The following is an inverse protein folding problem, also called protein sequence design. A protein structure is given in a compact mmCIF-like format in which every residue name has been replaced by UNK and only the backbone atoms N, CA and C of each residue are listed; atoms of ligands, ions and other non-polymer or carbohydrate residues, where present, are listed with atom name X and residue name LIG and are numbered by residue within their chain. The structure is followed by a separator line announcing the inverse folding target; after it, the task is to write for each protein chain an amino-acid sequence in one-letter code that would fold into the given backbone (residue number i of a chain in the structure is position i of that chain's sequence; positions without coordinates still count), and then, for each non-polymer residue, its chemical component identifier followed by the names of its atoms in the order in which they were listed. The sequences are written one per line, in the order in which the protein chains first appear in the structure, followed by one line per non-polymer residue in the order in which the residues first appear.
data_IF_403752394845
#
_entry.id   IF_403752394845
#
_cell.length_a   1.000
_cell.length_b   1.000
_cell.length_c   1.000
_cell.angle_alpha   90.00
_cell.angle_beta   90.00
_cell.angle_gamma   90.00
#
_symmetry.space_group_name_H-M   'P 1'
#
loop_
_entity.id
_entity.type
_entity.pdbx_description
1 polymer ?
#
# COMPACT_ATOMS: atom_id res chain seq x y z
N UNK A 1 -18.05 15.01 -0.23
CA UNK A 1 -18.27 13.41 -1.37
C UNK A 1 -17.71 13.59 -2.68
N UNK A 2 -17.79 14.62 -3.64
CA UNK A 2 -17.32 14.72 -4.58
C UNK A 2 -15.92 14.99 -4.32
N UNK A 3 -14.96 15.97 -3.89
CA UNK A 3 -14.17 16.25 -3.54
C UNK A 3 -13.22 14.79 -3.09
N UNK A 4 -13.18 14.77 -2.15
CA UNK A 4 -12.92 13.35 -1.55
C UNK A 4 -12.44 11.95 -2.68
N UNK A 5 -13.27 12.06 -3.70
CA UNK A 5 -13.59 11.12 -4.76
C UNK A 5 -12.69 11.46 -5.91
N UNK A 6 -12.34 12.51 -6.19
CA UNK A 6 -11.50 13.37 -6.91
C UNK A 6 -9.87 13.48 -6.25
N UNK A 7 -9.89 13.15 -5.27
CA UNK A 7 -8.54 13.13 -4.27
C UNK A 7 -8.32 11.74 -4.07
N UNK A 8 -9.06 10.92 -4.24
CA UNK A 8 -8.43 9.57 -4.16
C UNK A 8 -8.48 8.88 -5.88
N UNK A 9 -9.13 9.44 -6.71
CA UNK A 9 -8.52 9.56 -8.40
C UNK A 9 -7.36 10.01 -8.56
N UNK A 10 -7.04 10.70 -8.25
CA UNK A 10 -5.66 11.58 -8.14
C UNK A 10 -4.37 10.84 -7.37
N UNK A 11 -4.74 10.29 -6.32
CA UNK A 11 -4.02 9.63 -5.37
C UNK A 11 -3.95 7.96 -6.22
N UNK A 12 -4.49 7.37 -7.02
CA UNK A 12 -4.55 6.29 -7.77
C UNK A 12 -3.55 6.16 -8.66
N UNK A 13 -3.88 7.94 -9.46
CA UNK A 13 -3.04 7.99 -10.56
C UNK A 13 -1.72 8.25 -10.25
N UNK A 14 -1.41 9.08 -9.54
CA UNK A 14 0.52 9.18 -8.55
C UNK A 14 0.76 7.71 -8.24
N UNK A 15 -0.32 7.03 -7.86
CA UNK A 15 0.62 5.77 -7.20
C UNK A 15 0.80 4.68 -8.71
N UNK A 16 0.09 4.84 -9.40
CA UNK A 16 0.13 4.20 -10.68
C UNK A 16 1.43 4.68 -11.66
N UNK A 17 1.65 5.94 -11.79
CA UNK A 17 2.81 6.85 -12.40
C UNK A 17 3.90 6.17 -11.73
N UNK A 18 4.09 6.18 -10.36
CA UNK A 18 5.25 6.12 -9.87
C UNK A 18 5.31 4.77 -10.01
N UNK A 19 4.66 4.00 -10.00
CA UNK A 19 4.79 2.35 -10.50
C UNK A 19 5.61 2.08 -12.07
N UNK A 20 4.66 2.69 -12.71
CA UNK A 20 5.00 2.34 -14.04
C UNK A 20 6.48 2.97 -14.46
N UNK A 21 6.81 4.51 -14.05
CA UNK A 21 7.68 5.65 -14.67
C UNK A 21 8.93 5.01 -13.45
N UNK A 22 8.56 4.29 -12.65
CA UNK A 22 10.09 3.44 -11.58
C UNK A 22 10.73 2.38 -12.39
N UNK A 23 9.86 1.53 -13.34
CA UNK A 23 10.30 0.55 -14.10
C UNK A 23 11.51 0.91 -14.66
N UNK A 24 11.46 2.19 -15.61
CA UNK A 24 12.34 2.83 -16.18
C UNK A 24 13.31 3.45 -15.37
N UNK A 25 13.29 3.28 -14.41
CA UNK A 25 14.66 4.31 -13.82
C UNK A 25 15.69 2.79 -12.75
N UNK A 26 15.06 1.32 -13.88
CA UNK A 26 16.00 0.32 -13.26
C UNK A 26 17.56 0.41 -12.67
N UNK A 27 18.35 1.01 -13.55
CA UNK A 27 19.63 1.84 -12.78
C UNK A 27 19.48 2.02 -11.49
N UNK A 28 18.62 2.84 -10.92
CA UNK A 28 18.78 3.17 -9.92
C UNK A 28 18.66 2.03 -8.67
N UNK A 29 19.66 2.43 -7.94
CA UNK A 29 19.55 1.80 -6.55
C UNK A 29 18.21 1.62 -6.08
N UNK A 30 17.73 0.41 -5.15
CA UNK A 30 16.65 0.40 -4.28
C UNK A 30 17.39 0.96 -3.19
N UNK A 31 18.31 1.38 -2.69
CA UNK A 31 18.92 2.17 -1.38
C UNK A 31 17.95 3.09 -2.20
N UNK A 32 17.56 3.98 -3.12
CA UNK A 32 16.82 5.43 -2.93
C UNK A 32 15.38 5.75 -2.21
N UNK A 33 14.92 4.22 -2.31
CA UNK A 33 14.11 4.28 -1.44
C UNK A 33 13.92 5.24 0.04
N UNK A 34 14.95 5.04 0.32
CA UNK A 34 14.81 5.43 1.97
C UNK A 34 14.67 6.77 1.76
N UNK A 35 15.92 7.82 0.31
CA UNK A 35 15.37 8.97 0.57
C UNK A 35 14.13 9.34 -0.03
N UNK A 36 13.67 8.60 -0.61
CA UNK A 36 11.57 8.91 -0.84
C UNK A 36 11.27 8.86 0.21
N UNK A 37 11.46 7.72 1.12
CA UNK A 37 10.76 7.52 2.09
C UNK A 37 10.54 8.64 3.75
N UNK A 38 12.73 9.64 3.41
CA UNK A 38 12.70 10.36 4.10
C UNK A 38 12.32 11.79 3.98
N UNK A 39 12.18 11.90 2.15
CA UNK A 39 11.77 13.02 2.06
C UNK A 39 9.81 13.32 2.08
N UNK A 40 9.32 11.86 1.78
CA UNK A 40 7.71 11.89 2.46
C UNK A 40 7.54 12.08 4.11
N UNK A 41 8.30 11.98 4.34
CA UNK A 41 8.15 11.56 6.29
C UNK A 41 8.17 13.14 6.30
N UNK A 42 9.49 13.86 5.88
CA UNK A 42 9.76 15.46 6.43
C UNK A 42 8.54 16.59 5.21
N UNK A 43 7.94 16.06 4.30
CA UNK A 43 6.76 16.47 4.17
C UNK A 43 5.43 16.51 4.64
N UNK A 44 5.54 15.22 4.94
CA UNK A 44 4.35 14.68 5.96
C UNK A 44 4.68 15.31 7.41
N UNK A 45 5.55 15.72 8.15
CA UNK A 45 5.40 16.15 9.31
C UNK A 45 5.49 18.02 9.19
N UNK A 46 5.89 18.59 8.24
CA UNK A 46 5.98 20.08 7.93
C UNK A 46 3.85 20.21 7.46
N UNK A 47 3.41 19.20 6.88
CA UNK A 47 2.12 19.09 6.59
C UNK A 47 0.97 19.17 7.74
N UNK A 48 1.41 17.89 8.64
CA UNK A 48 1.17 17.52 10.00
C UNK A 48 0.92 18.84 10.91
N UNK A 49 2.05 19.83 10.77
CA UNK A 49 2.14 21.24 11.92
C UNK A 49 1.00 21.96 11.16
N UNK A 50 0.91 22.44 9.98
CA UNK A 50 0.61 23.07 9.29
C UNK A 50 -1.42 22.76 9.11
N UNK A 51 -1.61 21.33 9.38
CA UNK A 51 -3.06 21.10 8.69
C UNK A 51 -4.08 20.36 9.95
N UNK A 52 -2.94 19.71 10.90
CA UNK A 52 -3.61 18.69 11.79
C UNK A 52 -3.66 19.35 13.31
N UNK A 53 -4.00 18.55 14.70
CA UNK A 53 -3.77 18.97 15.56
C UNK A 53 -3.06 17.27 16.27
N UNK A 54 -2.13 17.94 16.90
CA UNK A 54 -1.21 17.20 17.16
C UNK A 54 -0.95 16.10 18.81
N UNK A 55 -1.31 14.75 18.02
CA UNK A 55 -1.69 13.90 19.20
C UNK A 55 -0.66 12.57 18.98
N UNK A 56 -0.41 12.44 20.07
CA UNK A 56 0.88 11.31 20.38
C UNK A 56 0.46 10.26 20.71
N UNK A 57 0.94 9.07 20.47
CA UNK A 57 0.45 8.00 20.80
C UNK A 57 0.70 7.59 22.57
N UNK A 58 -0.13 7.48 23.36
CA UNK A 58 -0.57 7.30 24.52
C UNK A 58 0.46 6.41 25.36
N UNK A 59 0.81 4.88 24.88
CA UNK A 59 1.30 3.81 25.19
C UNK A 59 2.32 3.31 24.65
N UNK A 60 3.26 2.39 25.11
CA UNK A 60 4.31 1.69 24.94
C UNK A 60 4.16 0.92 23.46
N UNK A 61 2.47 0.53 23.44
CA UNK A 61 1.96 -0.25 22.41
C UNK A 61 1.65 0.67 21.30
N UNK A 62 1.29 1.98 21.64
CA UNK A 62 1.05 2.99 20.40
C UNK A 62 2.09 3.21 19.65
N UNK A 63 3.48 3.23 20.51
CA UNK A 63 4.40 3.25 19.41
C UNK A 63 5.48 2.30 19.50
N UNK A 64 5.56 0.87 19.88
CA UNK A 64 6.09 0.03 19.27
C UNK A 64 4.68 -0.51 17.82
N UNK A 65 3.46 -0.11 17.72
CA UNK A 65 2.89 0.04 16.62
C UNK A 65 3.53 0.70 15.79
N UNK A 66 3.69 2.15 16.06
CA UNK A 66 4.60 2.93 15.31
C UNK A 66 5.85 2.17 14.56
N UNK A 67 6.59 1.78 15.68
CA UNK A 67 8.14 1.51 15.05
C UNK A 67 7.63 0.30 14.02
N UNK A 68 6.75 -1.33 14.49
CA UNK A 68 6.29 -1.64 13.47
C UNK A 68 6.00 -1.52 12.23
N UNK A 69 4.88 -0.35 12.31
CA UNK A 69 4.58 -0.04 10.59
C UNK A 69 5.52 0.83 10.04
N UNK A 70 6.29 0.99 10.68
CA UNK A 70 7.83 1.93 10.07
C UNK A 70 8.81 0.54 9.64
N UNK A 71 8.83 -0.57 10.21
CA UNK A 71 9.61 -1.71 9.73
C UNK A 71 8.76 -2.38 8.29
N UNK A 72 7.62 -2.92 9.08
CA UNK A 72 7.16 -3.85 7.77
C UNK A 72 6.43 -2.50 6.75
N UNK A 73 5.26 -2.86 6.89
CA UNK A 73 4.77 -1.87 5.76
C UNK A 73 4.98 -1.01 4.71
N UNK A 74 6.01 0.12 5.70
CA UNK A 74 6.51 1.22 5.23
C UNK A 74 8.12 1.05 4.95
N UNK A 75 8.79 0.56 5.25
CA UNK A 75 10.18 0.11 5.36
C UNK A 75 9.82 -1.15 4.49
N UNK A 76 9.77 -2.57 4.55
CA UNK A 76 10.52 -3.88 4.16
C UNK A 76 9.29 -3.66 2.71
N UNK A 77 8.29 -3.33 2.73
CA UNK A 77 7.42 -3.59 1.54
C UNK A 77 7.52 -2.45 0.64
N UNK A 78 8.08 -1.53 0.67
CA UNK A 78 8.36 -0.34 -0.46
C UNK A 78 9.84 -0.75 -1.07
N UNK A 79 10.60 -1.18 -0.68
CA UNK A 79 11.84 -1.85 -1.27
C UNK A 79 11.68 -3.45 -2.10
N UNK A 80 10.76 -4.01 -1.15
CA UNK A 80 10.31 -5.66 -2.31
C UNK A 80 9.46 -5.03 -3.29
N UNK A 81 8.50 -3.66 -3.12
CA UNK A 81 7.89 -3.23 -4.32
C UNK A 81 8.85 -2.68 -5.51
N UNK A 82 9.53 -2.13 -4.76
CA UNK A 82 11.04 -1.27 -5.91
C UNK A 82 11.74 -2.32 -6.61
N UNK A 83 11.91 -3.21 -5.43
CA UNK A 83 12.48 -4.67 -6.79
C UNK A 83 11.69 -5.43 -7.55
N UNK A 84 9.79 -5.69 -7.21
CA UNK A 84 9.03 -6.27 -8.25
C UNK A 84 8.85 -5.43 -9.16
N UNK A 85 8.98 -4.11 -9.24
CA UNK A 85 8.35 -2.90 -9.99
C UNK A 85 9.33 -3.04 -11.23
N UNK A 86 10.57 -3.16 -10.46
CA UNK A 86 11.67 -2.51 -11.65
C UNK A 86 12.68 -3.81 -12.13
N UNK A 87 12.19 -5.25 -11.80
CA UNK A 87 12.59 -6.29 -12.15
C UNK A 87 11.79 -7.39 -12.60
N UNK A 88 10.60 -7.22 -11.80
CA UNK A 88 10.06 -8.76 -12.05
C UNK A 88 8.41 -8.41 -13.63
N UNK A 89 7.64 -8.76 -13.63
CA UNK A 89 6.62 -8.74 -14.04
C UNK A 89 5.60 -7.71 -13.23
N UNK A 90 5.51 -6.41 -13.33
CA UNK A 90 4.68 -5.26 -13.29
C UNK A 90 2.96 -5.91 -13.43
N UNK A 91 2.88 -6.30 -14.60
CA UNK A 91 1.57 -6.70 -14.88
C UNK A 91 0.78 -7.96 -13.63
N UNK A 92 1.30 -9.24 -13.63
CA UNK A 92 2.03 -9.99 -12.45
C UNK A 92 1.50 -8.95 -11.25
N UNK A 93 2.64 -8.33 -10.74
CA UNK A 93 2.05 -7.17 -9.83
C UNK A 93 1.22 -6.42 -9.28
N UNK A 94 0.65 -6.00 -10.28
CA UNK A 94 -0.68 -5.36 -10.69
C UNK A 94 -1.28 -6.14 -9.75
N UNK A 95 -1.87 -7.39 -10.67
CA UNK A 95 -3.05 -8.23 -10.17
C UNK A 95 -2.81 -8.93 -9.02
N UNK A 96 -1.20 -9.00 -8.43
CA UNK A 96 -1.17 -9.70 -7.36
C UNK A 96 -1.73 -8.50 -5.97
N UNK A 97 -1.59 -7.54 -6.52
CA UNK A 97 -1.92 -6.09 -5.50
C UNK A 97 -3.21 -5.69 -5.42
N UNK A 98 -4.31 -7.02 -5.63
CA UNK A 98 -5.83 -6.80 -5.00
C UNK A 98 -6.20 -7.93 -4.06
N UNK A 99 -4.60 -8.68 -4.06
CA UNK A 99 -4.94 -9.78 -2.86
C UNK A 99 -4.81 -8.95 -1.18
N UNK A 100 -4.33 -7.62 -1.75
CA UNK A 100 -4.06 -6.72 -0.64
C UNK A 100 -5.39 -6.29 0.09
N UNK A 101 -6.57 -6.11 -0.39
CA UNK A 101 -8.01 -6.06 0.71
C UNK A 101 -8.52 -7.20 1.11
N UNK A 102 -8.30 -7.92 0.59
CA UNK A 102 -8.34 -9.62 0.65
C UNK A 102 -7.42 -10.41 2.11
N UNK A 103 -6.38 -10.16 1.61
CA UNK A 103 -5.80 -10.33 3.22
C UNK A 103 -5.75 -9.59 4.55
N UNK A 104 -6.12 -8.29 3.90
CA UNK A 104 -6.41 -7.34 5.31
C UNK A 104 -7.64 -7.60 5.77
N UNK A 105 -8.57 -8.27 5.05
CA UNK A 105 -9.65 -8.17 5.37
C UNK A 105 -10.06 -9.93 6.60
N UNK A 106 -8.96 -10.85 5.88
CA UNK A 106 -8.69 -11.74 6.79
C UNK A 106 -7.99 -11.75 7.88
N UNK A 107 -7.02 -10.59 7.62
CA UNK A 107 -6.21 -10.66 9.25
C UNK A 107 -7.20 -9.98 9.95
N UNK A 108 -8.33 -9.19 9.68
CA UNK A 108 -9.20 -8.14 10.67
C UNK A 108 -10.35 -9.11 10.70
N UNK A 109 -10.52 -10.03 10.39
CA UNK A 109 -11.66 -11.64 11.11
C UNK A 109 -10.54 -12.39 12.07
N UNK A 110 -9.37 -12.62 11.58
CA UNK A 110 -8.59 -13.53 12.74
C UNK A 110 -8.63 -12.76 13.89
N UNK A 111 -8.17 -11.37 13.61
CA UNK A 111 -7.55 -11.20 14.77
C UNK A 111 -8.81 -10.28 16.02
N UNK A 112 -10.41 -10.76 15.16
CA UNK A 112 -11.72 -10.35 15.81
C UNK A 112 -11.81 -8.66 15.71
N UNK A 113 -11.73 -8.14 14.76
CA UNK A 113 -11.35 -6.48 14.57
C UNK A 113 -13.06 -6.69 14.08
N UNK A 114 -13.48 -7.40 12.93
CA UNK A 114 -14.22 -7.58 11.73
C UNK A 114 -14.83 -9.04 12.08
N UNK A 115 -16.64 -8.71 11.96
CA UNK A 115 -17.03 -9.92 11.87
C UNK A 115 -17.31 -11.06 10.84
N UNK A 116 -17.11 -12.16 10.30
CA UNK A 116 -16.78 -12.60 9.23
C UNK A 116 -18.15 -12.31 8.54
N UNK A 117 -18.30 -12.24 7.14
CA UNK A 117 -19.67 -12.16 6.84
C UNK A 117 -19.95 -12.76 5.38
N UNK A 118 -21.26 -13.01 4.60
CA UNK A 118 -20.83 -13.38 3.59
C UNK A 118 -20.71 -12.37 2.76
N UNK A 119 -21.12 -10.95 2.59
CA UNK A 119 -21.03 -10.01 1.73
C UNK A 119 -18.69 -10.10 2.14
N UNK A 120 -18.27 -10.22 2.78
CA UNK A 120 -16.84 -10.11 2.73
C UNK A 120 -16.08 -11.84 1.77
N UNK A 121 -17.16 -12.71 1.90
CA UNK A 121 -16.35 -14.24 1.10
C UNK A 121 -16.79 -13.72 -0.31
N UNK A 122 -18.26 -12.63 -0.91
CA UNK A 122 -18.65 -13.09 -1.84
C UNK A 122 -17.36 -11.98 -2.87
N UNK A 123 -16.76 -10.53 -2.00
CA UNK A 123 -15.87 -10.07 -2.55
C UNK A 123 -14.61 -10.58 -2.62
N UNK A 124 -13.92 -10.87 -1.23
CA UNK A 124 -12.78 -12.29 -1.75
C UNK A 124 -13.04 -13.13 -2.54
N UNK A 125 -14.00 -13.99 -3.38
CA UNK A 125 -13.87 -14.60 -4.29
C UNK A 125 -13.80 -14.03 -5.65
N UNK A 126 -14.87 -12.76 -5.60
CA UNK A 126 -14.76 -12.17 -6.88
C UNK A 126 -13.46 -11.24 -7.06
N UNK A 127 -12.76 -10.69 -5.72
CA UNK A 127 -11.08 -9.75 -5.94
C UNK A 127 -10.24 -11.31 -6.96
N UNK A 128 -10.31 -12.14 -6.02
CA UNK A 128 -9.63 -13.88 -6.19
C UNK A 128 -9.74 -14.46 -8.02
N UNK A 129 -10.97 -14.04 -7.80
CA UNK A 129 -11.21 -14.54 -9.67
C UNK A 129 -10.83 -13.58 -11.02
N UNK A 130 -11.25 -12.98 -10.21
CA UNK A 130 -10.81 -11.26 -11.30
C UNK A 130 -9.17 -11.36 -11.50
N UNK A 131 -8.64 -11.65 -10.53
CA UNK A 131 -6.98 -11.48 -10.54
C UNK A 131 -6.60 -12.96 -11.25
N UNK A 132 -7.13 -13.97 -10.86
CA UNK A 132 -6.50 -15.22 -11.72
C UNK A 132 -7.36 -15.23 -13.09
N UNK A 133 -8.48 -14.31 -13.59
CA UNK A 133 -8.18 -14.07 -14.94
C UNK A 133 -7.51 -13.28 -15.60
N UNK A 134 -6.92 -11.71 -14.60
CA UNK A 134 -6.31 -11.19 -15.07
C UNK A 134 -4.77 -11.96 -15.33
N UNK A 135 -4.37 -12.56 -14.23
CA UNK A 135 -2.97 -12.84 -14.41
C UNK A 135 -2.90 -14.49 -15.71
N UNK A 136 -4.20 -14.84 -15.71
CA UNK A 136 -3.97 -15.91 -17.26
C UNK A 136 -4.11 -14.84 -18.89
N UNK A 137 -4.73 -13.65 -18.52
CA UNK A 137 -4.02 -12.93 -19.98
C UNK A 137 -3.28 -12.36 -20.29
N UNK A 138 -2.51 -12.07 -18.44
CA UNK A 138 -0.97 -11.57 -19.23
C UNK A 138 0.07 -12.50 -19.29
N UNK A 139 -0.32 -14.13 -19.18
CA UNK A 139 0.84 -15.03 -19.20
C UNK A 139 0.60 -15.61 -20.83
#
# INVERSE_FOLDING_TARGET
RRRGLALAFLCALTWAAYSVLSRGLGRVPTESVTVFCLATALLSALAHLALEPTVWPANALGWASVVALGLGPVGLAFFTWDIGVKRGDIQLLGVASYAAPLLSTVVLVVTGIAAPSLAILIAAVLIAGGAALAASASA
#
